data_IF_260414573730
#
_entry.id   IF_260414573730
#
_cell.length_a   1.000
_cell.length_b   1.000
_cell.length_c   1.000
_cell.angle_alpha   90.00
_cell.angle_beta   90.00
_cell.angle_gamma   90.00
#
_symmetry.space_group_name_H-M   'P 1'
#
loop_
_entity.id
_entity.type
_entity.pdbx_description
1 polymer ?
#
# COMPACT_ATOMS: atom_id res chain seq x y z
N UNK A 1 -74.21 69.45 8.12
CA UNK A 1 -72.36 68.13 8.42
C UNK A 1 -73.45 66.88 7.64
N UNK A 2 -72.12 66.77 6.10
CA UNK A 2 -72.75 66.06 5.24
C UNK A 2 -71.77 64.73 5.27
N UNK A 3 -72.00 63.31 5.39
CA UNK A 3 -71.18 62.14 5.72
C UNK A 3 -70.80 62.25 4.31
N UNK A 4 -69.04 62.31 4.06
CA UNK A 4 -67.84 61.99 3.00
C UNK A 4 -67.98 60.28 2.82
N UNK A 5 -68.46 60.17 1.93
CA UNK A 5 -68.47 58.69 0.84
C UNK A 5 -67.36 58.30 0.47
N UNK A 6 -66.74 57.37 1.23
CA UNK A 6 -65.35 56.62 0.42
C UNK A 6 -65.29 56.00 -0.76
N UNK A 7 -64.59 56.25 -1.58
CA UNK A 7 -64.64 55.09 -2.60
C UNK A 7 -64.22 53.76 -2.35
N UNK A 8 -64.70 53.06 -2.74
CA UNK A 8 -64.28 51.52 -2.88
C UNK A 8 -63.21 51.46 -4.03
N UNK A 9 -61.84 50.89 -3.72
CA UNK A 9 -60.90 50.44 -4.48
C UNK A 9 -60.79 49.11 -4.94
N UNK A 10 -61.73 49.48 -6.50
CA UNK A 10 -61.32 47.67 -6.76
C UNK A 10 -59.83 47.50 -7.24
N UNK A 11 -59.41 46.61 -6.36
CA UNK A 11 -57.84 46.08 -6.65
C UNK A 11 -58.30 44.87 -7.44
N UNK A 12 -57.79 44.52 -8.46
CA UNK A 12 -57.74 44.00 -9.68
C UNK A 12 -56.75 42.88 -9.17
N UNK A 13 -56.75 41.36 -8.66
CA UNK A 13 -55.92 40.57 -8.56
C UNK A 13 -54.57 40.39 -9.35
N UNK A 14 -53.83 41.03 -9.17
CA UNK A 14 -52.07 40.92 -10.18
C UNK A 14 -51.91 39.69 -10.65
N UNK A 15 -52.01 39.28 -11.52
CA UNK A 15 -51.47 38.14 -12.51
C UNK A 15 -50.75 36.93 -11.79
N UNK A 16 -50.86 36.12 -11.88
CA UNK A 16 -49.87 35.26 -11.21
C UNK A 16 -48.53 35.26 -12.53
N UNK A 17 -47.18 35.66 -11.56
CA UNK A 17 -46.26 35.75 -12.25
C UNK A 17 -46.01 34.05 -12.63
N UNK A 18 -46.24 33.70 -14.09
CA UNK A 18 -45.55 32.94 -14.35
C UNK A 18 -43.69 32.76 -13.62
N UNK A 19 -43.20 32.23 -12.79
CA UNK A 19 -41.50 32.25 -12.22
C UNK A 19 -41.34 31.78 -13.29
N UNK A 20 -40.23 32.03 -14.08
CA UNK A 20 -39.54 31.49 -14.91
C UNK A 20 -38.21 30.93 -14.39
N UNK A 21 -39.03 29.70 -13.25
CA UNK A 21 -37.87 29.02 -12.70
C UNK A 21 -36.23 29.41 -13.13
N UNK A 22 -35.73 30.13 -12.11
CA UNK A 22 -33.87 30.64 -11.94
C UNK A 22 -33.32 28.84 -13.19
N UNK A 23 -32.49 29.49 -13.50
CA UNK A 23 -31.65 28.49 -13.74
C UNK A 23 -30.59 27.82 -12.31
N UNK A 24 -30.63 28.18 -11.57
CA UNK A 24 -30.10 27.95 -10.08
C UNK A 24 -31.30 26.89 -9.36
N UNK A 25 -32.70 27.01 -9.23
CA UNK A 25 -33.95 26.54 -8.78
C UNK A 25 -33.59 24.83 -10.01
N UNK A 26 -32.64 24.41 -9.35
CA UNK A 26 -32.32 23.00 -9.97
C UNK A 26 -32.80 22.09 -9.20
N UNK A 27 -34.12 21.41 -9.51
CA UNK A 27 -34.75 20.64 -8.64
C UNK A 27 -33.97 19.46 -8.02
N UNK A 28 -34.07 19.86 -6.54
CA UNK A 28 -33.44 19.18 -5.90
C UNK A 28 -32.96 17.41 -6.38
N UNK A 29 -33.77 16.86 -6.70
CA UNK A 29 -33.85 15.65 -6.93
C UNK A 29 -33.03 15.09 -8.28
N UNK A 30 -32.89 16.25 -9.17
CA UNK A 30 -31.99 15.75 -10.40
C UNK A 30 -30.61 15.98 -9.90
N UNK A 31 -30.43 16.63 -9.18
CA UNK A 31 -29.26 17.09 -8.12
C UNK A 31 -28.70 15.65 -7.39
N UNK A 32 -29.67 15.30 -7.02
CA UNK A 32 -29.68 13.82 -6.27
C UNK A 32 -29.98 12.35 -7.28
N UNK A 33 -30.45 12.57 -8.31
CA UNK A 33 -30.33 11.70 -9.30
C UNK A 33 -28.99 11.50 -10.05
N UNK A 34 -28.28 12.66 -10.39
CA UNK A 34 -27.57 13.17 -11.37
C UNK A 34 -26.10 12.60 -10.28
N UNK A 35 -26.28 13.01 -9.11
CA UNK A 35 -24.93 12.49 -8.31
C UNK A 35 -24.66 10.92 -7.97
N UNK A 36 -26.06 10.38 -7.42
CA UNK A 36 -26.27 8.74 -7.34
C UNK A 36 -25.72 8.20 -8.73
N UNK A 37 -26.47 8.97 -10.01
CA UNK A 37 -25.69 8.12 -11.49
C UNK A 37 -24.26 8.34 -11.39
N UNK A 38 -23.81 9.35 -10.70
CA UNK A 38 -22.14 9.31 -11.76
C UNK A 38 -21.31 8.57 -10.17
N UNK A 39 -21.98 8.40 -9.01
CA UNK A 39 -21.50 7.50 -7.74
C UNK A 39 -21.53 6.01 -8.34
N UNK A 40 -22.54 5.56 -8.62
CA UNK A 40 -22.67 4.47 -8.82
C UNK A 40 -22.03 3.97 -10.46
N UNK A 41 -21.73 4.91 -10.88
CA UNK A 41 -21.21 4.84 -12.69
C UNK A 41 -19.39 4.42 -12.11
N UNK A 42 -18.98 5.60 -11.12
CA UNK A 42 -18.10 5.75 -10.48
C UNK A 42 -17.08 4.35 -9.77
N UNK A 43 -18.54 3.35 -8.79
CA UNK A 43 -18.41 2.62 -7.94
C UNK A 43 -18.15 1.36 -9.00
N UNK A 44 -18.97 1.53 -9.98
CA UNK A 44 -18.88 0.07 -11.52
C UNK A 44 -17.71 0.18 -11.77
N UNK A 45 -17.00 0.96 -11.80
CA UNK A 45 -16.17 1.26 -12.96
C UNK A 45 -14.44 1.21 -12.20
N UNK A 46 -14.61 1.72 -10.88
CA UNK A 46 -13.52 1.93 -9.98
C UNK A 46 -13.19 0.77 -8.90
N UNK A 47 -14.41 0.19 -8.67
CA UNK A 47 -14.28 -0.65 -7.48
C UNK A 47 -14.70 -2.08 -8.13
N UNK A 48 -15.87 -2.01 -8.51
CA UNK A 48 -16.64 -3.83 -9.10
C UNK A 48 -15.45 -3.83 -10.17
N UNK A 49 -15.36 -3.30 -10.98
CA UNK A 49 -14.59 -3.87 -12.33
C UNK A 49 -13.51 -4.55 -12.15
N UNK A 50 -12.42 -3.86 -11.28
CA UNK A 50 -11.01 -4.11 -10.81
C UNK A 50 -11.41 -5.69 -9.90
N UNK A 51 -12.21 -5.64 -8.82
CA UNK A 51 -12.67 -6.37 -8.04
C UNK A 51 -12.94 -7.61 -8.98
N UNK A 52 -13.91 -7.71 -9.94
CA UNK A 52 -14.19 -8.91 -10.38
C UNK A 52 -13.01 -9.34 -11.52
N UNK A 53 -12.29 -8.17 -11.98
CA UNK A 53 -10.83 -9.30 -12.70
C UNK A 53 -10.30 -9.38 -11.69
N UNK A 54 -9.77 -9.23 -10.75
CA UNK A 54 -8.92 -9.61 -9.88
C UNK A 54 -9.42 -10.95 -8.50
N UNK A 55 -10.49 -11.07 -8.73
CA UNK A 55 -10.67 -11.66 -7.66
C UNK A 55 -10.78 -13.26 -7.74
N UNK A 56 -9.94 -13.86 -9.01
CA UNK A 56 -9.61 -14.81 -9.64
C UNK A 56 -8.16 -15.04 -9.69
N UNK A 57 -7.27 -13.84 -8.93
CA UNK A 57 -5.85 -14.03 -8.91
C UNK A 57 -5.47 -14.87 -7.74
N UNK A 58 -4.35 -15.80 -8.54
CA UNK A 58 -3.99 -16.61 -6.99
C UNK A 58 -3.11 -16.39 -6.68
N UNK A 59 -2.42 -16.68 -5.74
CA UNK A 59 -1.05 -16.75 -4.97
C UNK A 59 -0.04 -17.48 -5.86
N UNK A 60 1.24 -17.44 -6.39
CA UNK A 60 2.37 -18.06 -7.02
C UNK A 60 2.14 -19.28 -5.48
N UNK A 61 2.53 -20.53 -6.62
CA UNK A 61 3.29 -21.59 -5.45
C UNK A 61 4.56 -21.05 -4.41
N UNK A 62 5.03 -20.57 -5.05
CA UNK A 62 6.41 -19.86 -4.37
C UNK A 62 6.04 -18.75 -3.18
N UNK A 63 5.10 -17.91 -3.50
CA UNK A 63 4.62 -17.10 -2.34
C UNK A 63 4.22 -18.05 -1.05
N UNK A 64 4.48 -17.81 -0.08
CA UNK A 64 3.89 -18.58 1.60
C UNK A 64 3.36 -17.07 2.23
N UNK A 65 1.99 -17.42 2.75
CA UNK A 65 1.38 -16.90 3.55
C UNK A 65 2.03 -16.40 4.57
N UNK A 66 2.21 -14.79 5.01
CA UNK A 66 2.95 -14.27 6.50
C UNK A 66 2.64 -14.94 7.80
N UNK A 67 4.09 -15.59 8.75
CA UNK A 67 3.92 -15.83 9.58
C UNK A 67 3.42 -15.42 11.16
N UNK A 68 2.86 -15.47 11.93
CA UNK A 68 2.28 -14.62 13.16
C UNK A 68 3.09 -12.97 13.31
N UNK A 69 4.60 -13.82 13.65
CA UNK A 69 5.63 -13.03 13.86
C UNK A 69 6.09 -11.94 12.89
N UNK A 70 5.67 -12.09 11.43
CA UNK A 70 5.86 -11.44 10.29
C UNK A 70 4.93 -10.74 9.90
N UNK A 71 3.69 -10.98 10.66
CA UNK A 71 2.27 -10.05 10.77
C UNK A 71 2.75 -9.33 11.60
N UNK A 72 3.33 -9.69 13.03
CA UNK A 72 3.25 -8.13 13.75
C UNK A 72 4.63 -7.52 13.47
N UNK A 73 5.65 -7.77 12.77
CA UNK A 73 6.73 -7.03 12.22
C UNK A 73 5.91 -6.53 10.79
N UNK A 74 4.87 -7.18 10.67
CA UNK A 74 4.19 -5.70 9.40
C UNK A 74 3.52 -4.56 10.14
N UNK A 75 3.09 -4.81 11.25
CA UNK A 75 2.19 -4.25 12.31
C UNK A 75 2.95 -3.27 12.60
N UNK A 76 4.17 -2.73 12.50
CA UNK A 76 5.27 -2.76 13.20
C UNK A 76 5.84 -1.84 12.04
N UNK A 77 6.22 -1.88 11.01
CA UNK A 77 6.57 -1.67 9.50
C UNK A 77 5.03 -0.22 9.27
N UNK A 78 3.76 -0.66 9.54
CA UNK A 78 2.90 0.25 9.45
C UNK A 78 2.80 1.49 10.30
N UNK A 79 3.09 1.18 11.54
CA UNK A 79 2.88 2.00 12.39
C UNK A 79 4.62 2.91 12.81
N UNK A 80 5.41 2.47 12.07
CA UNK A 80 6.41 3.62 11.93
C UNK A 80 6.68 4.54 10.68
N UNK A 81 5.44 4.36 9.83
CA UNK A 81 5.28 4.76 8.54
C UNK A 81 6.48 4.58 8.00
N UNK A 82 6.95 3.81 7.50
CA UNK A 82 7.60 3.40 6.89
C UNK A 82 7.53 2.98 5.09
N UNK A 83 6.15 2.86 4.56
CA UNK A 83 5.15 2.90 3.77
C UNK A 83 5.68 4.23 3.04
N UNK A 84 5.90 5.43 3.92
CA UNK A 84 5.94 7.13 3.47
C UNK A 84 7.10 7.41 2.74
N UNK A 85 8.24 6.39 2.92
CA UNK A 85 9.51 6.67 2.72
C UNK A 85 9.82 5.78 1.29
N UNK A 86 9.39 4.37 1.35
CA UNK A 86 9.53 3.08 0.99
C UNK A 86 8.22 2.04 0.15
N UNK A 87 8.61 2.38 -0.99
CA UNK A 87 7.44 1.62 -1.98
C UNK A 87 7.82 0.15 -1.71
N UNK A 88 6.24 -0.56 -1.89
CA UNK A 88 6.92 -1.92 -2.38
C UNK A 88 6.09 -2.29 -3.39
N UNK A 89 6.53 -1.70 -4.28
CA UNK A 89 5.83 -2.14 -5.75
C UNK A 89 7.16 -1.80 -7.02
N UNK A 90 8.11 -2.58 -7.37
CA UNK A 90 8.86 -2.37 -8.08
C UNK A 90 8.11 -2.44 -9.70
N UNK A 91 8.40 -1.47 -10.42
CA UNK A 91 7.86 -0.91 -11.67
C UNK A 91 8.40 -1.52 -12.91
N UNK A 92 7.58 -1.13 -14.27
CA UNK A 92 8.45 -1.71 -15.00
C UNK A 92 9.08 -0.79 -15.91
N UNK A 93 10.16 -1.21 -16.01
CA UNK A 93 11.34 -0.21 -17.08
C UNK A 93 11.01 0.92 -18.00
N UNK A 94 9.91 0.96 -18.51
CA UNK A 94 9.12 1.92 -18.95
C UNK A 94 8.70 3.06 -18.80
N UNK A 95 8.64 2.86 -16.98
CA UNK A 95 7.97 3.70 -16.10
C UNK A 95 9.07 3.62 -15.05
N UNK A 96 9.90 3.24 -14.96
CA UNK A 96 11.34 3.37 -13.85
C UNK A 96 11.62 2.41 -13.76
N UNK A 97 13.82 3.17 -13.46
CA UNK A 97 14.74 1.77 -13.82
C UNK A 97 14.98 1.12 -12.76
N UNK A 98 14.46 0.68 -11.69
CA UNK A 98 13.65 -0.20 -10.54
C UNK A 98 14.37 -1.67 -10.93
N UNK A 99 14.50 -2.53 -12.29
CA UNK A 99 15.40 -3.51 -12.25
C UNK A 99 16.90 -3.06 -12.58
N UNK A 100 17.30 -2.04 -13.02
CA UNK A 100 18.74 -1.70 -13.42
C UNK A 100 19.10 -1.19 -11.86
N UNK A 101 18.28 -0.56 -10.92
CA UNK A 101 18.37 -0.69 -9.39
C UNK A 101 18.74 -1.87 -8.58
N UNK A 102 18.73 -2.94 -9.23
CA UNK A 102 18.52 -4.36 -8.31
C UNK A 102 17.03 -4.47 -7.81
N UNK A 103 16.02 -3.81 -7.91
CA UNK A 103 14.98 -3.50 -6.67
C UNK A 103 14.05 -4.67 -7.30
N UNK A 104 14.22 -5.49 -8.32
CA UNK A 104 13.62 -6.67 -9.17
C UNK A 104 12.96 -6.40 -10.12
N UNK A 105 12.25 -7.52 -10.85
CA UNK A 105 10.78 -7.43 -12.11
C UNK A 105 9.76 -6.18 -11.52
N UNK A 106 8.86 -5.77 -12.63
CA UNK A 106 7.62 -5.28 -11.92
C UNK A 106 6.89 -6.09 -11.45
N UNK A 107 6.02 -5.52 -10.01
CA UNK A 107 4.91 -6.25 -9.55
C UNK A 107 4.04 -6.46 -10.33
N UNK A 108 3.24 -7.37 -9.75
CA UNK A 108 2.06 -8.06 -10.70
C UNK A 108 0.99 -8.60 -9.35
N UNK A 109 -0.10 -8.05 -9.67
CA UNK A 109 -1.45 -8.55 -8.73
C UNK A 109 -1.32 -9.77 -7.83
N UNK A 110 -0.69 -10.82 -8.16
CA UNK A 110 -0.53 -12.05 -7.54
C UNK A 110 0.61 -11.96 -6.33
N UNK A 111 1.40 -10.95 -6.70
CA UNK A 111 2.24 -10.87 -5.42
C UNK A 111 2.10 -10.25 -4.08
N UNK A 112 0.82 -9.87 -4.61
CA UNK A 112 0.28 -9.32 -3.21
C UNK A 112 -1.03 -9.95 -2.28
N UNK A 113 -0.60 -11.18 -2.79
CA UNK A 113 -2.23 -11.81 -2.48
C UNK A 113 -2.54 -12.46 -1.40
N UNK A 114 -1.18 -12.01 -0.07
CA UNK A 114 -1.40 -12.36 1.66
C UNK A 114 -1.19 -10.21 2.08
N UNK A 115 -1.38 -9.75 1.61
CA UNK A 115 -1.50 -8.27 1.63
C UNK A 115 -2.85 -7.70 1.91
N UNK A 116 -3.05 -7.49 3.04
CA UNK A 116 -4.24 -6.62 3.57
C UNK A 116 -4.46 -5.69 4.86
N UNK A 117 -4.22 -4.17 4.29
CA UNK A 117 -4.06 -3.29 3.32
C UNK A 117 -2.58 -3.94 2.67
N UNK A 118 -2.86 -3.22 1.34
CA UNK A 118 -1.52 -3.11 0.21
C UNK A 118 -0.63 -2.18 0.58
N UNK A 119 0.74 -1.91 0.51
CA UNK A 119 1.45 -1.51 1.19
C UNK A 119 2.40 -0.97 -0.14
N UNK A 120 2.08 -0.32 -1.12
CA UNK A 120 2.29 -0.65 -2.40
C UNK A 120 3.30 0.97 -2.11
N UNK A 121 3.10 1.79 -1.45
CA UNK A 121 3.78 3.16 -1.21
C UNK A 121 4.16 4.24 -2.41
N UNK A 122 3.48 5.01 -2.46
CA UNK A 122 4.26 5.86 -3.58
C UNK A 122 5.20 7.21 -3.45
N UNK A 123 5.93 7.31 -2.28
CA UNK A 123 7.37 7.77 -2.13
C UNK A 123 8.82 6.59 -2.16
N UNK A 124 9.85 7.51 -2.56
CA UNK A 124 10.91 6.94 -3.23
C UNK A 124 11.94 7.55 -2.68
N UNK A 125 12.11 7.99 -1.69
CA UNK A 125 12.99 8.68 -0.48
C UNK A 125 13.98 7.51 -0.50
N UNK A 126 13.69 6.19 0.07
CA UNK A 126 14.69 5.14 0.10
C UNK A 126 13.87 4.10 -1.03
N UNK A 127 14.64 3.29 -0.69
CA UNK A 127 14.73 2.32 -2.36
C UNK A 127 13.28 1.30 -1.94
N UNK A 128 12.82 0.53 -3.23
CA UNK A 128 11.66 -0.19 -3.02
C UNK A 128 12.02 -1.54 -1.98
N UNK A 129 11.17 -1.78 -0.98
CA UNK A 129 11.27 -2.85 -0.72
C UNK A 129 10.71 -4.29 -0.73
N UNK A 130 10.13 -4.17 -1.89
CA UNK A 130 9.17 -5.96 -2.27
C UNK A 130 9.75 -6.86 -2.35
N UNK A 131 11.28 -6.74 -2.52
CA UNK A 131 12.03 -7.53 -2.68
C UNK A 131 13.86 -7.25 -1.69
N UNK A 132 13.42 -6.70 -0.72
CA UNK A 132 14.56 -6.82 0.67
C UNK A 132 15.12 -7.50 0.68
N UNK A 133 14.48 -8.70 0.98
CA UNK A 133 14.82 -9.99 1.85
C UNK A 133 15.66 -10.87 1.10
N UNK A 134 15.62 -10.79 -0.34
CA UNK A 134 16.33 -11.11 -1.91
C UNK A 134 17.85 -10.78 -1.57
N UNK A 135 17.37 -9.34 -1.26
CA UNK A 135 18.62 -8.50 -1.90
C UNK A 135 19.53 -8.09 -0.46
N UNK A 136 18.53 -8.17 0.64
CA UNK A 136 20.07 -8.13 2.03
C UNK A 136 19.08 -9.26 3.01
N UNK A 137 19.39 -10.38 2.78
CA UNK A 137 18.87 -11.49 3.71
C UNK A 137 19.66 -11.40 5.79
N UNK A 138 20.87 -10.61 5.57
CA UNK A 138 21.15 -10.68 6.80
C UNK A 138 20.32 -9.71 7.85
N UNK A 139 20.09 -10.43 8.95
CA UNK A 139 19.24 -10.04 9.71
C UNK A 139 19.95 -8.76 10.97
N UNK A 140 21.46 -9.09 11.04
CA UNK A 140 22.30 -8.24 11.95
C UNK A 140 22.29 -6.84 11.28
N UNK A 141 22.18 -6.84 9.38
CA UNK A 141 22.67 -5.59 9.08
C UNK A 141 21.42 -4.89 8.93
N UNK A 142 20.00 -5.49 8.95
CA UNK A 142 18.78 -4.71 9.28
C UNK A 142 18.58 -4.35 10.78
N UNK A 143 18.87 -4.78 11.34
CA UNK A 143 18.79 -4.44 12.95
C UNK A 143 19.48 -3.18 13.11
N UNK A 144 20.66 -3.27 12.61
CA UNK A 144 21.69 -2.27 12.58
C UNK A 144 22.16 -1.45 11.88
N UNK A 145 21.08 -1.54 10.65
CA UNK A 145 20.77 0.00 10.04
C UNK A 145 19.28 0.64 10.28
N UNK A 146 18.40 0.04 11.22
CA UNK A 146 17.48 0.46 11.70
C UNK A 146 17.99 1.26 12.89
N UNK A 147 18.92 1.25 13.89
CA UNK A 147 19.50 1.68 14.82
C UNK A 147 20.40 2.91 14.33
N UNK A 148 21.42 2.62 13.43
CA UNK A 148 22.32 3.46 12.76
C UNK A 148 22.45 3.73 11.36
N UNK A 149 21.38 4.13 10.70
CA UNK A 149 21.23 3.96 9.36
C UNK A 149 22.42 4.71 8.80
N UNK A 150 22.95 5.67 9.12
CA UNK A 150 24.11 6.12 8.16
C UNK A 150 25.56 5.43 8.74
N UNK A 151 25.55 4.80 9.77
CA UNK A 151 26.73 3.69 9.68
C UNK A 151 26.62 2.63 8.48
N UNK A 152 25.56 2.42 8.43
CA UNK A 152 25.18 1.13 6.92
C UNK A 152 25.23 1.60 5.90
N UNK A 153 24.70 3.05 5.75
CA UNK A 153 24.39 3.57 4.32
C UNK A 153 24.98 5.40 4.35
N UNK A 154 26.16 5.49 4.19
CA UNK A 154 27.29 6.89 3.73
C UNK A 154 26.06 7.66 3.97
N UNK A 155 25.37 8.61 3.89
CA UNK A 155 24.64 9.71 3.41
C UNK A 155 23.43 9.60 3.59
N UNK A 156 23.02 8.56 3.84
CA UNK A 156 21.63 7.86 4.36
C UNK A 156 20.68 9.52 5.19
N UNK A 157 19.46 9.35 4.25
CA UNK A 157 18.63 9.98 5.33
C UNK A 157 17.71 9.90 5.98
N UNK A 158 17.68 8.28 5.32
CA UNK A 158 16.34 7.67 6.98
C UNK A 158 16.83 7.66 8.35
N UNK A 159 16.06 8.04 9.39
CA UNK A 159 15.37 7.92 10.71
C UNK A 159 16.39 7.10 11.19
N UNK A 160 16.98 7.06 12.15
CA UNK A 160 17.47 5.55 13.12
C UNK A 160 16.15 5.85 14.38
N UNK A 161 15.51 4.51 14.24
CA UNK A 161 14.67 4.02 15.27
C UNK A 161 15.45 3.17 16.76
N UNK A 162 16.29 4.36 17.48
CA UNK A 162 16.60 4.07 18.47
C UNK A 162 15.71 3.06 19.66
N UNK A 163 14.28 3.64 19.91
CA UNK A 163 13.20 3.10 20.72
C UNK A 163 13.06 1.60 20.06
N UNK A 164 13.38 0.92 19.14
CA UNK A 164 12.80 -0.35 18.65
C UNK A 164 14.09 -1.16 19.49
N UNK A 165 15.44 -0.41 20.46
CA UNK A 165 16.13 -1.27 20.82
C UNK A 165 16.73 -0.96 22.38
N UNK A 166 17.21 -1.70 23.14
CA UNK A 166 17.46 -1.12 24.67
C UNK A 166 19.18 -0.96 24.61
N UNK A 167 19.61 -0.10 25.60
CA UNK A 167 20.83 -0.49 25.52
C UNK A 167 21.33 -0.21 26.54
N UNK A 168 22.02 -1.42 27.42
CA UNK A 168 22.32 -1.97 28.62
C UNK A 168 24.29 -1.55 28.50
N UNK A 169 24.43 -1.73 29.62
CA UNK A 169 25.66 -1.31 30.59
C UNK A 169 26.08 -2.75 30.50
N UNK A 170 27.19 -2.97 30.27
CA UNK A 170 28.00 -4.34 30.66
C UNK A 170 27.83 -5.19 29.78
N UNK A 171 27.67 -6.34 29.95
CA UNK A 171 27.12 -7.69 29.44
C UNK A 171 25.86 -7.61 28.70
N UNK A 172 25.67 -8.49 27.60
CA UNK A 172 24.32 -9.11 27.40
C UNK A 172 23.58 -10.34 28.38
N UNK A 173 22.36 -10.38 28.53
CA UNK A 173 22.13 -11.40 29.55
C UNK A 173 21.51 -12.74 28.23
N UNK A 174 21.99 -13.73 28.70
CA UNK A 174 20.97 -15.08 27.91
C UNK A 174 19.41 -14.46 27.09
N UNK A 175 19.59 -15.17 26.05
CA UNK A 175 18.16 -14.49 25.18
C UNK A 175 18.48 -13.23 24.41
N UNK A 176 19.43 -12.00 24.97
CA UNK A 176 19.62 -11.03 24.40
C UNK A 176 19.99 -11.05 22.91
N UNK A 177 19.28 -10.41 21.72
CA UNK A 177 19.86 -10.54 20.25
C UNK A 177 20.29 -8.95 20.39
N UNK A 178 21.89 -8.90 19.95
CA UNK A 178 22.58 -8.03 20.56
C UNK A 178 23.03 -7.96 18.86
N UNK A 179 23.32 -6.48 18.66
CA UNK A 179 24.13 -5.81 17.50
C UNK A 179 24.85 -6.04 17.78
N UNK A 180 25.75 -6.33 16.58
CA UNK A 180 27.17 -6.05 16.40
C UNK A 180 27.58 -4.71 15.29
N UNK A 181 27.43 -3.66 15.91
CA UNK A 181 27.56 -2.29 15.16
C UNK A 181 28.99 -1.65 14.61
N UNK A 182 29.22 -0.88 13.60
CA UNK A 182 30.45 -0.67 13.02
C UNK A 182 30.82 0.35 14.13
N UNK A 183 31.93 0.76 14.42
CA UNK A 183 33.17 1.62 15.06
C UNK A 183 32.14 2.91 15.24
N UNK A 184 31.99 3.70 16.82
CA UNK A 184 31.38 4.94 17.16
C UNK A 184 29.84 4.97 16.92
N UNK A 185 29.37 3.81 16.61
CA UNK A 185 27.32 3.72 16.10
C UNK A 185 27.35 3.39 17.65
N UNK A 186 27.81 2.74 18.56
CA UNK A 186 27.57 2.69 20.09
C UNK A 186 28.78 3.35 21.11
N UNK A 187 28.58 4.04 22.21
CA UNK A 187 29.29 4.05 23.22
C UNK A 187 30.10 3.06 23.57
N UNK A 188 31.53 2.90 23.84
CA UNK A 188 32.42 2.37 24.44
C UNK A 188 31.65 1.37 26.28
N UNK A 189 31.50 0.30 26.22
CA UNK A 189 30.70 -0.79 27.11
C UNK A 189 29.24 -0.26 27.41
N UNK A 190 28.09 0.05 25.74
CA UNK A 190 27.58 -0.24 25.68
C UNK A 190 26.83 -1.42 24.27
N UNK A 191 26.05 -2.37 25.11
CA UNK A 191 25.34 -3.25 24.13
C UNK A 191 23.83 -2.81 24.09
N UNK A 192 23.81 -3.15 22.88
CA UNK A 192 22.29 -2.56 22.03
C UNK A 192 21.76 -4.20 22.10
N UNK A 193 20.29 -4.01 22.11
CA UNK A 193 19.99 -5.28 21.86
C UNK A 193 18.62 -4.69 21.52
N UNK A 194 18.10 -5.35 20.30
CA UNK A 194 17.18 -5.63 20.04
C UNK A 194 15.58 -6.06 20.69
N UNK A 195 14.85 -5.06 20.56
CA UNK A 195 13.55 -5.92 21.49
C UNK A 195 12.52 -6.57 20.38
N UNK A 196 12.01 -7.52 20.83
CA UNK A 196 10.52 -8.20 20.03
C UNK A 196 10.02 -7.49 18.89
N UNK A 197 9.87 -6.32 18.71
CA UNK A 197 9.15 -5.38 17.89
C UNK A 197 10.41 -5.04 16.51
N UNK A 198 11.28 -4.89 16.97
CA UNK A 198 12.32 -5.06 16.04
C UNK A 198 12.80 -6.35 15.06
N UNK A 199 12.96 -7.17 16.04
CA UNK A 199 13.42 -8.87 15.37
C UNK A 199 11.84 -9.43 14.55
N UNK A 200 10.55 -9.14 14.98
CA UNK A 200 9.56 -8.84 14.13
C UNK A 200 9.65 -8.31 12.88
N UNK A 201 9.92 -6.80 12.69
CA UNK A 201 9.95 -6.04 12.01
C UNK A 201 10.89 -6.46 11.09
N UNK A 202 12.44 -7.26 11.30
CA UNK A 202 13.00 -7.88 10.50
C UNK A 202 12.74 -9.21 10.03
N UNK A 203 12.35 -10.17 10.50
CA UNK A 203 11.45 -11.02 10.06
C UNK A 203 10.53 -10.66 9.09
N UNK A 204 9.65 -9.85 9.23
CA UNK A 204 9.12 -9.02 7.97
C UNK A 204 9.23 -8.94 6.49
N UNK A 205 10.82 -7.86 6.69
CA UNK A 205 11.58 -7.39 6.06
C UNK A 205 12.23 -8.70 5.22
N UNK A 206 12.82 -9.42 5.60
CA UNK A 206 13.09 -10.63 5.45
C UNK A 206 12.39 -11.40 4.31
N UNK A 207 11.21 -11.31 4.98
CA UNK A 207 9.75 -12.13 4.06
C UNK A 207 9.60 -11.59 2.49
N UNK A 208 10.14 -10.18 2.47
CA UNK A 208 9.95 -9.72 1.40
C UNK A 208 10.63 -10.03 0.03
N UNK A 209 10.50 -11.32 -0.32
CA UNK A 209 10.76 -11.90 -1.48
C UNK A 209 9.88 -12.24 -2.80
N UNK A 210 10.12 -11.86 -4.18
CA UNK A 210 9.04 -11.68 -4.79
C UNK A 210 10.04 -12.01 -5.96
N UNK A 211 10.88 -12.76 -6.14
CA UNK A 211 12.11 -13.34 -6.98
C UNK A 211 11.96 -13.77 -7.89
N UNK A 212 10.78 -15.31 -7.58
CA UNK A 212 9.92 -16.03 -8.29
C UNK A 212 10.30 -15.80 -9.73
N UNK A 213 9.16 -16.35 -10.89
CA UNK A 213 8.83 -15.81 -12.19
C UNK A 213 7.20 -15.94 -11.81
N UNK A 214 6.82 -14.83 -12.57
CA UNK A 214 5.05 -14.47 -12.96
C UNK A 214 4.70 -15.75 -13.32
N UNK A 215 5.29 -15.59 -14.54
CA UNK A 215 4.22 -16.99 -15.41
C UNK A 215 4.04 -18.19 -14.40
N UNK A 216 4.68 -18.37 -13.54
CA UNK A 216 4.44 -19.60 -12.86
C UNK A 216 2.96 -19.32 -12.07
N UNK A 217 2.59 -18.83 -12.26
CA UNK A 217 1.11 -17.93 -11.93
C UNK A 217 -0.04 -18.16 -13.06
N UNK A 218 0.15 -18.40 -14.38
CA UNK A 218 -0.81 -18.84 -15.33
C UNK A 218 -1.08 -20.12 -15.03
N UNK A 219 -2.33 -20.37 -14.92
CA UNK A 219 -3.07 -21.85 -15.16
C UNK A 219 -1.92 -22.50 -16.22
N UNK A 220 -2.10 -23.47 -16.36
CA UNK A 220 -1.01 -23.94 -17.26
C UNK A 220 -2.20 -24.21 -18.37
N UNK A 221 -1.94 -23.97 -19.18
CA UNK A 221 -2.74 -24.05 -20.63
C UNK A 221 -3.26 -25.22 -21.06
N UNK A 222 -4.19 -26.19 -20.30
CA UNK A 222 -4.89 -27.10 -20.90
C UNK A 222 -4.06 -27.62 -21.77
N UNK A 223 -3.34 -28.86 -22.14
CA UNK A 223 -2.66 -29.12 -23.48
C UNK A 223 -3.69 -29.15 -24.74
N UNK A 224 -3.51 -28.42 -25.58
CA UNK A 224 -4.42 -28.64 -26.47
C UNK A 224 -4.75 -29.90 -27.09
N UNK A 225 -6.24 -30.26 -27.11
CA UNK A 225 -6.31 -31.66 -27.55
C UNK A 225 -5.88 -31.91 -28.80
N UNK A 226 -5.38 -32.86 -29.09
CA UNK A 226 -4.37 -33.41 -30.00
C UNK A 226 -5.45 -33.46 -31.19
N UNK A 227 -5.62 -32.97 -32.13
CA UNK A 227 -6.11 -33.75 -33.13
C UNK A 227 -6.32 -35.10 -33.68
N UNK A 228 -7.82 -35.89 -33.24
CA UNK A 228 -7.30 -37.09 -33.54
C UNK A 228 -6.90 -37.50 -35.05
N UNK A 229 -6.20 -37.91 -35.31
CA UNK A 229 -5.43 -38.30 -36.72
C UNK A 229 -6.70 -39.46 -37.55
N UNK A 230 -7.58 -38.91 -38.10
CA UNK A 230 -8.32 -39.66 -38.77
C UNK A 230 -7.59 -41.15 -39.49
N UNK A 231 -7.92 -42.14 -39.17
CA UNK A 231 -7.80 -43.17 -40.13
C UNK A 231 -8.59 -43.28 -41.34
N UNK A 232 -7.65 -43.15 -42.35
CA UNK A 232 -8.38 -43.78 -43.57
C UNK A 232 -8.39 -45.23 -44.11
N UNK A 233 -9.00 -45.87 -44.68
CA UNK A 233 -9.31 -47.49 -44.73
C UNK A 233 -8.00 -47.86 -45.79
#
# INVERSE_FOLDING_TARGET
MKPVSNPKANGKPSGARSGARSVWEMDEMRIVTGAMVILSGATALLVVMPYMLLKNVRPPAALKPYTAVQLEGRQVYIANGCVYCHSQQPRDIKQAPDATRGWGRASVAADYAYDTPHLLGTMRTGPDLLNIGARQPSQAWHLGHLYAPRAYSPGSIMPAFPYLFEVKQGAAQPGDVTLTLPPGAAKPGEVVVAKPEALALVSYLISLDRTYSPLATLPASSPAATPASGAKP
#
